data_IF_019558343620
#
_entry.id   IF_019558343620
#
_cell.length_a   1.000
_cell.length_b   1.000
_cell.length_c   1.000
_cell.angle_alpha   90.00
_cell.angle_beta   90.00
_cell.angle_gamma   90.00
#
_symmetry.space_group_name_H-M   'P 1'
#
loop_
_entity.id
_entity.type
_entity.pdbx_description
1 polymer ?
#
# COMPACT_ATOMS: atom_id res chain seq x y z
N UNK A 1 21.19 9.89 2.64
CA UNK A 1 20.58 8.70 2.98
C UNK A 1 20.60 7.42 3.72
N UNK A 2 21.27 7.66 4.72
CA UNK A 2 21.97 7.01 6.02
C UNK A 2 21.49 7.34 7.60
N UNK A 3 20.61 8.28 7.05
CA UNK A 3 19.88 8.89 8.94
C UNK A 3 18.96 8.16 9.25
N UNK A 4 18.92 7.34 10.41
CA UNK A 4 18.42 6.26 11.16
C UNK A 4 16.89 6.64 11.49
N UNK A 5 16.31 7.99 11.11
CA UNK A 5 14.87 8.41 11.23
C UNK A 5 14.36 8.02 9.31
N UNK A 6 14.70 7.50 8.41
CA UNK A 6 14.28 7.70 7.10
C UNK A 6 13.94 6.36 6.96
N UNK A 7 12.76 6.10 7.75
CA UNK A 7 11.66 4.80 7.16
C UNK A 7 11.60 4.84 5.70
N UNK A 8 11.83 4.19 4.75
CA UNK A 8 11.58 4.37 3.25
C UNK A 8 10.89 3.52 3.13
N UNK A 9 9.60 3.54 2.00
CA UNK A 9 9.22 2.51 1.38
C UNK A 9 9.50 1.33 0.92
N UNK A 10 10.67 1.16 0.31
CA UNK A 10 11.73 0.42 -0.17
C UNK A 10 12.51 -0.61 0.49
N UNK A 11 12.21 -0.70 1.99
CA UNK A 11 12.54 -1.35 2.86
C UNK A 11 12.00 -2.53 2.99
N UNK A 12 12.49 -3.97 3.00
CA UNK A 12 11.59 -5.17 2.82
C UNK A 12 10.88 -5.39 4.66
N UNK A 13 9.64 -5.00 4.49
CA UNK A 13 8.66 -5.34 5.48
C UNK A 13 7.88 -6.76 5.31
N UNK A 14 8.15 -7.61 4.56
CA UNK A 14 7.35 -8.86 4.02
C UNK A 14 7.58 -9.85 5.33
N UNK A 15 8.24 -9.44 5.95
CA UNK A 15 8.54 -10.20 7.42
C UNK A 15 7.58 -9.87 8.79
N UNK A 16 6.96 -8.93 8.77
CA UNK A 16 6.26 -8.16 9.88
C UNK A 16 4.89 -7.66 9.65
N UNK A 17 4.08 -8.65 9.33
CA UNK A 17 2.74 -8.55 8.75
C UNK A 17 2.30 -7.79 7.34
N UNK A 18 1.66 -8.79 6.43
CA UNK A 18 1.54 -8.55 5.09
C UNK A 18 0.16 -8.55 5.14
N UNK A 19 -0.17 -7.00 4.81
CA UNK A 19 -1.76 -6.74 4.25
C UNK A 19 -2.52 -7.65 2.81
N UNK A 20 -2.62 -8.99 3.74
CA UNK A 20 -3.51 -10.08 2.33
C UNK A 20 -4.80 -9.43 1.56
N UNK A 21 -5.20 -9.71 0.48
CA UNK A 21 -6.26 -8.69 0.12
C UNK A 21 -7.41 -8.65 0.39
N UNK A 22 -7.78 -9.61 1.28
CA UNK A 22 -8.89 -10.15 1.79
C UNK A 22 -9.24 -8.60 3.21
N UNK A 23 -8.02 -8.08 3.39
CA UNK A 23 -7.72 -7.24 4.56
C UNK A 23 -7.67 -5.86 3.85
N UNK A 24 -7.60 -5.33 2.61
CA UNK A 24 -7.71 -4.37 1.85
C UNK A 24 -9.51 -4.01 1.37
N UNK A 25 -9.88 -2.66 1.45
CA UNK A 25 -11.25 -2.56 0.98
C UNK A 25 -10.91 -2.11 -0.16
N UNK A 26 -11.08 -2.94 -1.50
CA UNK A 26 -11.05 -3.10 -2.51
C UNK A 26 -11.84 -2.18 -3.34
N UNK A 27 -12.97 -1.92 -2.88
CA UNK A 27 -14.02 -1.00 -3.31
C UNK A 27 -13.30 0.67 -3.47
N UNK A 28 -12.50 1.17 -2.73
CA UNK A 28 -11.77 2.20 -2.80
C UNK A 28 -10.96 2.30 -3.98
N UNK A 29 -10.57 1.53 -4.59
CA UNK A 29 -9.60 1.39 -5.99
C UNK A 29 -10.20 1.31 -6.81
N UNK A 30 -9.93 1.96 -8.08
CA UNK A 30 -10.60 2.04 -9.26
C UNK A 30 -9.91 0.79 -10.01
N UNK A 31 -10.98 0.26 -10.62
CA UNK A 31 -10.29 -1.15 -11.81
C UNK A 31 -10.00 -0.95 -12.73
N UNK A 32 -8.18 -1.12 -12.90
CA UNK A 32 -7.47 -0.93 -13.84
C UNK A 32 -6.84 -2.18 -14.55
N UNK A 33 -6.82 -2.17 -15.96
CA UNK A 33 -5.86 -3.50 -16.17
C UNK A 33 -4.09 -3.14 -15.85
N UNK A 34 -3.51 -4.38 -15.74
CA UNK A 34 -2.29 -4.24 -15.17
C UNK A 34 -1.51 -4.32 -16.65
N UNK A 35 -0.76 -3.33 -16.89
CA UNK A 35 0.42 -2.75 -17.87
C UNK A 35 1.25 -3.90 -18.21
N UNK A 36 0.86 -5.14 -19.13
CA UNK A 36 1.65 -5.99 -19.25
C UNK A 36 3.04 -5.94 -20.38
N UNK A 37 4.22 -6.30 -19.63
CA UNK A 37 6.02 -6.37 -20.39
C UNK A 37 5.35 -7.44 -21.79
N UNK A 38 5.65 -6.67 -22.75
CA UNK A 38 5.59 -7.54 -24.56
C UNK A 38 6.83 -8.48 -24.13
N UNK A 39 5.79 -9.90 -24.52
CA UNK A 39 7.00 -11.10 -24.79
C UNK A 39 7.99 -10.90 -26.10
N UNK A 40 8.84 -11.35 -26.10
CA UNK A 40 9.32 -12.08 -27.15
C UNK A 40 9.35 -12.78 -27.84
N UNK A 41 8.70 -13.25 -28.80
CA UNK A 41 8.03 -14.41 -29.94
C UNK A 41 9.31 -15.08 -30.32
N UNK A 42 9.76 -16.50 -29.70
CA UNK A 42 10.29 -17.41 -29.74
C UNK A 42 9.80 -18.33 -30.26
N UNK A 43 10.08 -19.21 -31.38
CA UNK A 43 9.17 -20.61 -31.89
C UNK A 43 10.31 -21.46 -31.68
N UNK A 44 9.82 -22.79 -31.56
CA UNK A 44 10.35 -23.56 -31.75
C UNK A 44 11.23 -23.81 -32.46
N UNK A 45 11.65 -23.39 -33.34
CA UNK A 45 12.85 -23.54 -34.64
C UNK A 45 13.92 -22.12 -34.20
N UNK A 46 13.54 -21.14 -33.62
CA UNK A 46 14.49 -19.99 -32.90
C UNK A 46 14.69 -19.75 -31.65
N UNK A 47 14.80 -20.94 -30.57
CA UNK A 47 14.96 -21.46 -29.44
C UNK A 47 16.25 -21.95 -29.15
N UNK A 48 16.85 -22.57 -30.18
CA UNK A 48 18.29 -22.98 -29.64
C UNK A 48 19.58 -21.58 -30.22
N UNK A 49 19.94 -21.56 -29.07
CA UNK A 49 21.08 -20.53 -28.87
C UNK A 49 20.81 -19.21 -29.32
N UNK A 50 19.46 -19.02 -28.93
CA UNK A 50 18.46 -17.49 -28.76
C UNK A 50 18.98 -17.05 -27.49
N UNK A 51 19.71 -15.76 -27.55
CA UNK A 51 20.04 -14.96 -26.00
C UNK A 51 19.49 -13.58 -25.92
N UNK A 52 18.21 -13.73 -26.55
CA UNK A 52 17.36 -12.49 -26.71
C UNK A 52 16.89 -12.23 -25.31
N UNK A 53 16.46 -11.09 -24.73
CA UNK A 53 15.51 -10.92 -23.93
C UNK A 53 14.17 -11.06 -23.61
N UNK A 54 13.50 -11.80 -22.95
CA UNK A 54 12.53 -12.47 -22.97
C UNK A 54 11.07 -11.29 -23.19
N UNK A 55 11.40 -10.76 -21.91
CA UNK A 55 10.72 -9.26 -21.98
C UNK A 55 10.93 -8.02 -21.86
N UNK A 56 10.46 -7.06 -23.03
CA UNK A 56 11.25 -5.46 -23.00
C UNK A 56 10.26 -5.17 -21.78
N UNK A 57 11.57 -3.77 -21.36
CA UNK A 57 10.97 -2.94 -20.76
C UNK A 57 9.52 -2.11 -20.74
N UNK A 58 8.62 -1.96 -19.85
CA UNK A 58 7.62 -0.52 -20.41
C UNK A 58 8.18 0.61 -20.77
N UNK A 59 7.41 1.34 -21.34
CA UNK A 59 7.39 2.73 -21.73
C UNK A 59 7.66 3.94 -20.79
N UNK A 60 8.73 4.60 -20.64
CA UNK A 60 8.08 5.48 -19.35
C UNK A 60 6.73 5.97 -18.79
N UNK A 61 5.70 6.37 -19.63
CA UNK A 61 4.58 6.46 -18.87
C UNK A 61 3.77 5.28 -18.39
N UNK A 62 4.06 4.06 -19.52
CA UNK A 62 3.16 2.92 -19.08
C UNK A 62 3.82 2.39 -17.79
N UNK A 63 5.24 2.35 -17.15
CA UNK A 63 5.62 2.78 -16.09
C UNK A 63 5.15 3.62 -14.90
N UNK A 64 4.93 4.66 -15.06
CA UNK A 64 4.52 5.85 -14.45
C UNK A 64 3.01 5.10 -13.88
N UNK A 65 2.25 5.09 -14.90
CA UNK A 65 0.92 4.16 -14.60
C UNK A 65 0.54 2.80 -14.04
N UNK A 66 1.69 2.40 -14.12
CA UNK A 66 2.01 0.84 -13.50
C UNK A 66 2.26 0.76 -11.91
N UNK A 67 3.16 1.65 -11.96
CA UNK A 67 3.10 2.64 -10.37
C UNK A 67 2.54 3.11 -9.46
N UNK A 68 1.40 4.05 -10.07
CA UNK A 68 0.24 4.63 -9.98
C UNK A 68 -0.76 3.64 -9.42
N UNK A 69 -0.70 2.72 -9.86
CA UNK A 69 -1.68 1.18 -9.68
C UNK A 69 -1.63 0.55 -8.19
N UNK A 70 -0.61 1.19 -7.06
CA UNK A 70 -0.15 0.45 -5.91
C UNK A 70 -0.91 0.91 -4.93
N UNK A 71 -1.73 -0.05 -4.47
CA UNK A 71 -2.66 0.22 -3.54
C UNK A 71 -2.36 0.30 -1.76
N UNK A 72 -0.48 0.72 -1.72
CA UNK A 72 0.04 0.41 -0.54
C UNK A 72 -0.63 -0.25 0.78
N UNK A 73 -0.87 -1.45 0.59
CA UNK A 73 -1.28 -2.24 1.18
C UNK A 73 -0.71 -2.78 2.54
N UNK A 74 -0.64 -2.53 3.64
CA UNK A 74 -0.71 -2.86 5.07
C UNK A 74 0.47 -0.97 5.38
N UNK A 75 0.31 -0.07 4.42
CA UNK A 75 0.63 1.11 4.90
C UNK A 75 -0.11 2.47 4.92
N UNK A 76 -0.16 3.40 5.60
CA UNK A 76 -1.03 4.29 5.80
C UNK A 76 -0.52 4.96 4.21
N UNK A 77 -1.83 5.91 3.78
CA UNK A 77 -0.99 6.73 2.55
C UNK A 77 -2.06 7.92 2.36
N UNK A 78 -2.37 8.30 3.60
CA UNK A 78 -2.70 9.67 3.99
C UNK A 78 -3.76 10.11 3.37
N UNK A 79 -5.01 8.38 3.16
CA UNK A 79 -6.28 9.27 2.43
C UNK A 79 -7.40 9.81 3.64
N UNK A 80 -6.95 10.28 4.90
CA UNK A 80 -8.13 10.59 5.57
C UNK A 80 -9.25 9.63 6.12
N UNK A 81 -9.61 8.71 5.13
CA UNK A 81 -10.67 7.79 5.62
C UNK A 81 -11.69 7.43 7.20
N UNK A 82 -9.96 7.47 8.30
CA UNK A 82 -10.14 7.14 9.40
C UNK A 82 -10.31 8.42 10.64
N UNK A 83 -9.71 9.81 9.96
CA UNK A 83 -10.37 10.65 9.96
C UNK A 83 -11.77 11.04 10.10
N UNK A 84 -12.36 11.36 8.71
CA UNK A 84 -13.28 11.60 8.46
C UNK A 84 -14.67 10.67 9.27
N UNK A 85 -14.56 9.33 9.42
CA UNK A 85 -15.40 8.61 9.41
C UNK A 85 -15.13 8.00 10.84
N UNK A 86 -14.25 8.80 11.95
CA UNK A 86 -14.47 8.44 13.09
C UNK A 86 -15.68 9.46 14.16
N UNK A 87 -17.08 8.62 14.48
CA UNK A 87 -17.85 9.48 14.89
C UNK A 87 -17.79 10.21 16.11
N UNK A 88 -16.46 10.03 17.00
CA UNK A 88 -15.92 10.56 18.13
C UNK A 88 -14.93 11.62 18.14
N UNK A 89 -14.66 11.80 16.78
CA UNK A 89 -13.12 12.67 16.57
C UNK A 89 -12.37 12.29 17.55
N UNK A 90 -11.99 10.89 17.04
CA UNK A 90 -10.90 9.88 17.90
C UNK A 90 -9.66 10.04 17.10
N UNK A 91 -9.83 10.36 16.19
CA UNK A 91 -8.22 9.69 15.16
C UNK A 91 -7.90 11.46 14.83
N UNK A 92 -6.98 11.82 15.24
CA UNK A 92 -6.29 12.84 14.06
C UNK A 92 -4.65 12.87 13.47
N UNK A 93 -4.38 13.76 12.57
CA UNK A 93 -3.17 14.38 11.60
C UNK A 93 -2.13 14.16 12.76
N UNK A 94 -0.76 13.61 13.00
CA UNK A 94 0.23 13.87 13.89
C UNK A 94 1.05 14.99 12.68
N UNK A 95 1.60 15.51 13.37
CA UNK A 95 2.71 16.65 12.50
C UNK A 95 3.92 15.99 12.03
N UNK A 96 4.38 16.43 10.22
CA UNK A 96 5.11 15.94 9.74
C UNK A 96 6.49 15.58 10.49
N UNK A 97 6.95 16.10 11.62
CA UNK A 97 8.09 16.14 12.26
C UNK A 97 8.08 15.22 13.02
N UNK A 98 7.39 14.63 13.66
CA UNK A 98 6.89 13.77 14.57
C UNK A 98 5.97 12.16 14.51
N UNK A 99 7.22 11.85 15.17
CA UNK A 99 6.23 9.94 15.00
C UNK A 99 5.29 9.48 16.21
N UNK A 100 4.11 9.35 15.40
CA UNK A 100 3.22 8.16 16.07
C UNK A 100 3.35 6.57 15.60
N UNK A 101 2.80 5.68 16.78
CA UNK A 101 2.24 4.66 16.09
C UNK A 101 1.31 4.68 15.18
N UNK A 102 1.74 4.61 13.89
CA UNK A 102 0.61 5.07 12.77
C UNK A 102 2.03 6.12 11.84
N UNK A 103 2.51 6.48 11.84
CA UNK A 103 3.22 7.48 11.38
C UNK A 103 2.64 9.11 10.94
N UNK A 104 0.88 9.03 10.57
CA UNK A 104 0.53 10.48 9.71
C UNK A 104 -0.91 10.26 10.72
N UNK A 105 -1.04 9.07 11.18
CA UNK A 105 -2.44 9.19 12.39
C UNK A 105 -2.38 8.39 13.61
N UNK A 106 -3.09 9.19 14.87
CA UNK A 106 -2.70 9.06 15.92
C UNK A 106 -4.12 8.79 16.96
N UNK A 107 -4.58 8.29 17.66
CA UNK A 107 -5.65 8.18 18.32
C UNK A 107 -5.79 8.35 19.82
N UNK A 108 -6.84 9.41 19.82
CA UNK A 108 -6.83 9.85 21.40
C UNK A 108 -7.83 8.56 22.22
N UNK A 109 -6.89 7.72 22.57
CA UNK A 109 -8.00 6.58 23.64
C UNK A 109 -8.82 7.57 24.81
N UNK A 110 -8.59 8.47 24.83
CA UNK A 110 -10.00 8.86 26.18
C UNK A 110 -11.47 9.23 25.20
N UNK A 111 -11.00 9.49 23.91
CA UNK A 111 -12.10 9.61 23.09
C UNK A 111 -13.25 8.26 22.92
N UNK A 112 -11.79 7.05 22.06
CA UNK A 112 -12.48 6.14 21.61
C UNK A 112 -12.86 4.74 21.95
N UNK A 113 -14.17 4.81 21.87
CA UNK A 113 -15.24 3.94 22.06
C UNK A 113 -14.51 2.42 21.22
N UNK A 114 -14.13 2.56 20.57
CA UNK A 114 -13.74 1.09 19.93
C UNK A 114 -14.46 0.59 19.01
N UNK A 115 -15.76 1.21 18.12
CA UNK A 115 -16.33 0.79 17.27
C UNK A 115 -15.56 0.62 16.22
N UNK A 116 -14.91 0.27 15.84
CA UNK A 116 -13.48 -0.09 14.69
C UNK A 116 -13.88 0.65 13.29
N UNK A 117 -15.03 1.55 12.98
CA UNK A 117 -15.18 2.05 11.90
C UNK A 117 -13.90 2.32 10.89
N UNK A 118 -12.70 2.71 11.75
CA UNK A 118 -11.40 3.62 11.39
C UNK A 118 -10.78 2.50 10.76
N UNK A 119 -11.34 1.36 11.36
CA UNK A 119 -10.55 -0.24 10.57
C UNK A 119 -10.72 -0.61 9.46
N UNK A 120 -12.93 -0.57 9.74
CA UNK A 120 -13.53 -1.30 8.36
C UNK A 120 -12.87 -0.04 7.31
N UNK A 121 -12.98 1.33 7.33
CA UNK A 121 -13.05 2.36 5.77
C UNK A 121 -11.57 2.48 5.90
N UNK A 122 -10.39 1.75 6.15
CA UNK A 122 -8.82 2.00 5.77
C UNK A 122 -8.77 0.94 4.40
N UNK A 123 -8.42 1.43 3.58
CA UNK A 123 -8.48 0.95 2.18
C UNK A 123 -7.14 -0.02 1.95
N UNK A 124 -6.09 0.27 2.42
CA UNK A 124 -4.92 -0.64 2.50
C UNK A 124 -4.96 -1.41 3.72
N UNK A 125 -5.54 -1.63 4.61
CA UNK A 125 -5.38 -2.52 5.54
C UNK A 125 -4.39 -2.11 6.60
N UNK A 126 -4.16 -0.77 6.89
CA UNK A 126 -3.54 -0.03 7.57
C UNK A 126 -3.41 -0.52 9.11
N UNK A 127 -5.01 -0.15 9.74
CA UNK A 127 -5.38 0.22 10.75
C UNK A 127 -5.63 -1.49 11.16
N UNK A 128 -4.67 -1.83 12.74
CA UNK A 128 -5.09 -3.29 13.08
C UNK A 128 -5.54 -2.51 15.02
N UNK A 129 -7.04 -3.65 14.62
CA UNK A 129 -7.64 -3.53 16.20
C UNK A 129 -7.02 -4.60 17.02
N UNK A 130 -6.32 -4.28 18.11
CA UNK A 130 -5.63 -4.95 18.91
C UNK A 130 -5.98 -6.07 19.86
N UNK A 131 -7.80 -6.13 19.85
CA UNK A 131 -8.39 -6.98 20.68
C UNK A 131 -9.27 -8.26 19.21
N UNK A 132 -8.19 -8.62 18.28
CA UNK A 132 -8.79 -9.72 17.23
C UNK A 132 -8.08 -10.70 17.57
N UNK A 133 -8.14 -12.15 18.21
CA UNK A 133 -7.65 -13.28 17.53
C UNK A 133 -7.51 -14.49 16.67
#
# INVERSE_FOLDING_TARGET
DSAGFAIHNYEDRSATEIATHDQLHLAYFDHELMNRRQEANITADSVLNNFQERFSALEEQKTIDEAARCMSCGMCFECDNCVVYCPEDAIFRVKKDQRAMGRYVDTDYDKCVGCHICAEVCPSGYIKMGLHY
#
